data_IF_608453477547
#
_entry.id   IF_608453477547
#
_cell.length_a   1.000
_cell.length_b   1.000
_cell.length_c   1.000
_cell.angle_alpha   90.00
_cell.angle_beta   90.00
_cell.angle_gamma   90.00
#
_symmetry.space_group_name_H-M   'P 1'
#
loop_
_entity.id
_entity.type
_entity.pdbx_description
1 polymer ?
#
# COMPACT_ATOMS: atom_id res chain seq x y z
N UNK A 1 -34.06 -18.49 6.96
CA UNK A 1 -34.01 -16.87 8.16
C UNK A 1 -32.49 -15.96 7.70
N UNK A 2 -33.31 -15.01 6.61
CA UNK A 2 -32.46 -13.78 6.14
C UNK A 2 -32.44 -12.85 7.64
N UNK A 3 -31.34 -12.28 7.59
CA UNK A 3 -30.77 -11.41 8.32
C UNK A 3 -30.75 -10.32 7.42
N UNK A 4 -31.69 -8.69 8.24
CA UNK A 4 -31.36 -7.61 7.57
C UNK A 4 -30.87 -6.70 8.22
N UNK A 5 -29.50 -5.83 7.55
CA UNK A 5 -28.75 -5.13 8.33
C UNK A 5 -28.77 -3.68 7.63
N UNK A 6 -29.61 -3.19 8.00
CA UNK A 6 -29.75 -1.70 7.58
C UNK A 6 -28.40 -0.40 8.11
N UNK A 7 -27.43 -0.71 6.98
CA UNK A 7 -26.38 0.38 7.33
C UNK A 7 -27.35 1.87 6.66
N UNK A 8 -27.26 2.60 7.63
CA UNK A 8 -27.45 4.20 7.82
C UNK A 8 -28.51 4.48 6.54
N UNK A 9 -29.57 4.13 6.44
CA UNK A 9 -30.47 4.52 5.51
C UNK A 9 -30.35 4.53 3.67
N UNK A 10 -28.71 4.13 3.11
CA UNK A 10 -28.42 3.87 1.79
C UNK A 10 -28.92 2.77 0.92
N UNK A 11 -28.91 1.64 1.91
CA UNK A 11 -28.88 0.57 0.73
C UNK A 11 -29.43 -0.71 2.15
N UNK A 12 -30.68 -1.46 1.72
CA UNK A 12 -30.81 -2.83 2.25
C UNK A 12 -29.98 -4.26 1.59
N UNK A 13 -29.22 -5.09 2.51
CA UNK A 13 -28.90 -6.24 1.84
C UNK A 13 -28.98 -7.26 3.14
N UNK A 14 -29.49 -8.26 1.30
CA UNK A 14 -30.47 -9.61 2.20
C UNK A 14 -29.21 -10.40 2.02
N UNK A 15 -28.59 -10.89 3.15
CA UNK A 15 -27.70 -12.09 3.11
C UNK A 15 -28.36 -13.32 3.70
N UNK A 16 -28.40 -14.46 3.14
CA UNK A 16 -28.39 -15.89 2.84
C UNK A 16 -27.80 -16.04 4.40
N UNK A 17 -28.45 -16.02 5.55
CA UNK A 17 -27.84 -16.14 6.69
C UNK A 17 -27.34 -18.16 6.85
N UNK A 18 -26.15 -18.43 6.55
CA UNK A 18 -25.87 -20.23 6.25
C UNK A 18 -25.24 -20.74 5.25
N UNK A 19 -24.98 -19.70 4.51
CA UNK A 19 -24.25 -19.87 3.16
C UNK A 19 -22.84 -19.43 3.62
N UNK A 20 -22.29 -20.43 3.63
CA UNK A 20 -20.31 -19.61 3.29
C UNK A 20 -20.61 -19.11 1.96
N UNK A 21 -20.19 -18.16 2.16
CA UNK A 21 -19.59 -17.46 0.80
C UNK A 21 -18.39 -18.14 0.37
N UNK A 22 -17.82 -19.06 0.27
CA UNK A 22 -16.76 -19.48 -0.61
C UNK A 22 -16.55 -19.12 -1.63
N UNK A 23 -16.05 -18.04 -1.60
CA UNK A 23 -15.24 -17.57 -2.89
C UNK A 23 -14.59 -18.43 -3.54
N UNK A 24 -15.32 -18.47 -4.89
CA UNK A 24 -14.85 -19.69 -5.86
C UNK A 24 -13.15 -19.29 -5.92
N UNK A 25 -12.63 -20.70 -5.94
CA UNK A 25 -10.59 -20.56 -5.82
C UNK A 25 -10.14 -19.23 -6.95
N UNK A 26 -10.79 -19.03 -8.06
CA UNK A 26 -10.72 -18.19 -8.85
C UNK A 26 -10.68 -16.68 -8.44
N UNK A 27 -11.35 -16.36 -7.65
CA UNK A 27 -12.13 -15.09 -6.95
C UNK A 27 -10.79 -15.06 -5.95
N UNK A 28 -10.73 -16.20 -5.56
CA UNK A 28 -9.59 -16.14 -4.24
C UNK A 28 -8.30 -15.50 -4.58
N UNK A 29 -8.08 -16.12 -5.87
CA UNK A 29 -6.81 -15.70 -6.81
C UNK A 29 -6.63 -14.39 -7.42
N UNK A 30 -7.56 -13.54 -7.65
CA UNK A 30 -7.96 -12.49 -8.24
C UNK A 30 -7.48 -11.35 -7.00
N UNK A 31 -7.92 -11.83 -6.03
CA UNK A 31 -7.81 -10.81 -4.99
C UNK A 31 -6.67 -11.30 -3.99
N UNK A 32 -5.86 -12.47 -3.90
CA UNK A 32 -4.54 -12.30 -3.31
C UNK A 32 -3.59 -11.48 -4.64
N UNK A 33 -3.71 -11.82 -6.10
CA UNK A 33 -3.20 -10.85 -6.86
C UNK A 33 -3.20 -9.78 -6.97
N UNK A 34 -4.57 -8.80 -6.71
CA UNK A 34 -4.42 -7.69 -6.71
C UNK A 34 -4.10 -7.06 -5.09
N UNK A 35 -3.83 -7.82 -4.16
CA UNK A 35 -2.96 -7.40 -2.51
C UNK A 35 -1.54 -7.60 -2.93
N UNK A 36 -1.08 -8.71 -4.16
CA UNK A 36 0.02 -8.53 -4.10
C UNK A 36 0.60 -7.09 -4.69
N UNK A 37 0.08 -6.89 -5.87
CA UNK A 37 0.07 -6.17 -6.94
C UNK A 37 0.41 -4.41 -6.35
N UNK A 38 -0.62 -4.56 -4.91
CA UNK A 38 -0.92 -3.22 -4.39
C UNK A 38 0.41 -2.96 -3.55
N UNK A 39 0.73 -4.11 -2.75
CA UNK A 39 2.19 -4.30 -2.04
C UNK A 39 3.64 -4.13 -2.46
N UNK A 40 3.55 -4.69 -3.87
CA UNK A 40 4.87 -4.40 -4.44
C UNK A 40 4.60 -2.91 -4.93
N UNK A 41 3.91 -1.92 -5.19
CA UNK A 41 3.72 -0.38 -5.69
C UNK A 41 4.19 0.29 -4.41
N UNK A 42 3.57 0.05 -3.08
CA UNK A 42 3.70 0.65 -1.98
C UNK A 42 5.47 0.21 -1.17
N UNK A 43 6.17 -1.11 -1.93
CA UNK A 43 7.41 -1.01 -1.57
C UNK A 43 8.18 -0.26 -2.77
N UNK A 44 7.99 -0.20 -3.67
CA UNK A 44 8.41 0.15 -4.69
C UNK A 44 8.65 1.94 -4.93
N UNK A 45 7.71 2.21 -3.88
CA UNK A 45 7.38 3.69 -3.18
C UNK A 45 8.53 4.09 -2.18
N UNK A 46 8.28 3.37 -1.39
CA UNK A 46 9.23 3.46 -0.11
C UNK A 46 10.90 3.84 -0.58
N UNK A 47 11.02 2.37 -1.54
CA UNK A 47 12.19 2.13 -1.80
C UNK A 47 13.12 3.74 -2.12
N UNK A 48 12.20 3.42 -3.67
CA UNK A 48 12.52 5.25 -4.09
C UNK A 48 12.84 6.34 -3.69
N UNK A 49 12.09 6.69 -2.41
CA UNK A 49 11.85 7.76 -1.60
C UNK A 49 13.60 7.82 -0.49
N UNK A 50 13.80 6.61 -0.23
CA UNK A 50 14.85 6.71 0.70
C UNK A 50 15.69 6.47 0.04
N UNK A 51 16.01 6.20 -1.46
CA UNK A 51 17.05 6.16 -2.59
C UNK A 51 17.70 7.28 -2.54
N UNK A 52 16.50 8.77 -3.31
CA UNK A 52 16.42 10.02 -3.32
C UNK A 52 16.95 10.71 -1.94
N UNK A 53 16.41 10.19 -0.60
CA UNK A 53 16.88 10.68 0.76
C UNK A 53 18.47 10.63 1.21
N UNK A 54 19.09 9.36 0.59
CA UNK A 54 19.98 8.83 0.63
C UNK A 54 21.17 10.54 -0.34
N UNK A 55 20.76 9.99 -1.73
CA UNK A 55 21.44 10.82 -2.78
C UNK A 55 21.42 12.48 -2.51
N UNK A 56 20.51 12.92 -1.73
CA UNK A 56 20.47 14.36 -1.04
C UNK A 56 21.19 14.60 -0.44
N UNK A 57 21.44 13.87 0.76
CA UNK A 57 22.29 13.67 2.06
C UNK A 57 24.06 13.96 1.66
N UNK A 58 23.98 13.10 0.92
CA UNK A 58 25.60 12.87 0.35
C UNK A 58 26.19 14.24 -0.61
N UNK A 59 24.87 14.75 -1.21
CA UNK A 59 25.03 15.73 -2.06
C UNK A 59 25.41 16.95 -1.46
N UNK A 60 24.90 17.31 -0.11
CA UNK A 60 25.08 17.82 0.97
C UNK A 60 26.03 17.88 1.68
N UNK A 61 26.42 16.61 2.33
CA UNK A 61 28.24 16.24 2.68
C UNK A 61 29.05 16.87 1.68
N UNK A 62 28.92 16.33 0.63
CA UNK A 62 30.05 16.74 -0.34
C UNK A 62 30.03 18.41 -0.59
N UNK A 63 29.12 19.03 -1.14
CA UNK A 63 29.43 20.27 -0.95
C UNK A 63 30.03 21.17 0.36
N UNK A 64 29.24 20.84 1.89
CA UNK A 64 30.00 21.49 2.97
C UNK A 64 31.66 20.44 3.29
N UNK A 65 32.19 19.54 2.59
CA UNK A 65 33.31 19.29 2.65
C UNK A 65 34.03 19.57 1.70
N UNK A 66 33.88 20.47 0.78
CA UNK A 66 34.28 21.29 -0.51
C UNK A 66 34.24 22.68 0.32
N UNK A 67 33.48 22.99 0.70
CA UNK A 67 33.61 24.72 1.30
C UNK A 67 34.44 24.59 2.72
N UNK A 68 34.43 23.70 3.72
CA UNK A 68 35.47 23.73 4.48
C UNK A 68 36.86 22.89 4.11
N UNK A 69 37.27 22.41 3.33
CA UNK A 69 38.31 21.62 2.51
C UNK A 69 39.38 22.95 1.76
N UNK A 70 38.15 24.33 1.48
CA UNK A 70 38.81 25.59 0.35
C UNK A 70 39.00 26.50 1.48
N UNK A 71 38.31 26.23 2.85
CA UNK A 71 38.46 27.51 3.85
C UNK A 71 39.25 27.28 4.72
N UNK A 72 39.95 26.05 4.89
CA UNK A 72 41.23 25.58 5.62
C UNK A 72 42.48 25.55 4.65
#
# INVERSE_FOLDING_TARGET
MSEEVITGGLKSFRYPKGEQLRLSDEKKREINEAYERAEERKGKEKRHRIFIAITVILIILAIVSYFVSRNL
#
